data_IF_705273996790
#
_entry.id   IF_705273996790
#
_cell.length_a   1.000
_cell.length_b   1.000
_cell.length_c   1.000
_cell.angle_alpha   90.00
_cell.angle_beta   90.00
_cell.angle_gamma   90.00
#
_symmetry.space_group_name_H-M   'P 1'
#
loop_
_entity.id
_entity.type
_entity.pdbx_description
1 polymer ?
#
# COMPACT_ATOMS: atom_id res chain seq x y z
N UNK A 1 -9.35 14.14 -22.38
CA UNK A 1 -9.04 14.58 -20.74
C UNK A 1 -10.27 15.05 -19.84
N UNK A 2 -10.14 15.12 -19.01
CA UNK A 2 -11.45 16.11 -18.25
C UNK A 2 -11.30 17.51 -18.40
N UNK A 3 -12.21 17.46 -19.24
CA UNK A 3 -12.15 19.36 -20.07
C UNK A 3 -12.22 20.36 -18.52
N UNK A 4 -12.86 20.08 -17.62
CA UNK A 4 -12.81 21.14 -16.57
C UNK A 4 -11.63 21.20 -15.79
N UNK A 5 -10.65 20.23 -16.32
CA UNK A 5 -9.35 20.49 -15.02
C UNK A 5 -8.27 20.89 -16.45
N UNK A 6 -8.47 21.09 -17.85
CA UNK A 6 -7.65 21.91 -18.73
C UNK A 6 -7.62 23.30 -18.48
N UNK A 7 -5.99 23.54 -18.15
CA UNK A 7 -5.36 24.85 -17.68
C UNK A 7 -4.83 25.21 -18.71
N UNK A 8 -4.06 24.87 -19.65
CA UNK A 8 -3.17 25.05 -20.96
C UNK A 8 -2.52 23.63 -21.35
N UNK A 9 -1.92 23.92 -22.43
CA UNK A 9 -1.07 23.05 -23.26
C UNK A 9 0.48 23.15 -22.47
N UNK A 10 0.73 21.94 -22.62
CA UNK A 10 2.51 22.07 -21.38
C UNK A 10 3.36 23.01 -22.23
N UNK A 11 3.80 23.71 -21.66
CA UNK A 11 5.01 24.37 -22.59
C UNK A 11 6.49 24.05 -22.81
N UNK A 12 6.64 22.55 -22.50
CA UNK A 12 7.93 21.67 -21.97
C UNK A 12 7.36 19.94 -21.90
N UNK A 13 8.25 19.66 -22.70
CA UNK A 13 7.76 18.08 -22.62
C UNK A 13 7.89 17.82 -21.22
N UNK A 14 7.42 16.57 -21.45
CA UNK A 14 7.18 15.78 -19.95
C UNK A 14 8.46 15.25 -19.45
N UNK A 15 9.40 15.60 -18.30
CA UNK A 15 10.45 15.17 -17.78
C UNK A 15 9.93 13.38 -17.07
N UNK A 16 9.07 12.97 -17.29
CA UNK A 16 8.97 11.80 -17.27
C UNK A 16 9.18 10.83 -18.40
N UNK A 17 9.98 9.85 -18.21
CA UNK A 17 10.46 9.08 -19.41
C UNK A 17 9.68 7.53 -19.90
N UNK A 18 8.59 7.48 -19.04
CA UNK A 18 7.96 6.38 -19.47
C UNK A 18 7.15 6.38 -20.67
N UNK A 19 6.93 5.65 -20.98
CA UNK A 19 6.02 5.64 -22.41
C UNK A 19 5.07 4.50 -22.46
N UNK A 20 3.70 4.48 -23.23
CA UNK A 20 2.25 4.59 -22.81
C UNK A 20 2.13 4.34 -24.77
N UNK A 21 2.97 3.62 -25.21
CA UNK A 21 2.44 3.34 -26.41
C UNK A 21 1.55 2.14 -26.80
N UNK A 22 0.82 2.59 -27.75
CA UNK A 22 -0.36 1.49 -28.23
C UNK A 22 -0.23 0.49 -28.38
N UNK A 23 0.46 -0.24 -28.86
CA UNK A 23 1.43 -1.37 -28.60
C UNK A 23 2.39 -1.69 -27.64
N UNK A 24 2.10 -1.35 -26.50
CA UNK A 24 3.35 -1.53 -25.70
C UNK A 24 2.60 -2.33 -24.14
N UNK A 25 3.19 -2.76 -23.55
CA UNK A 25 2.50 -3.50 -22.57
C UNK A 25 1.40 -2.92 -21.72
N UNK A 26 1.69 -1.59 -21.00
CA UNK A 26 -0.10 -1.20 -20.69
C UNK A 26 -0.87 -0.81 -21.68
N UNK A 27 -0.79 -0.22 -22.46
CA UNK A 27 -2.15 -0.12 -23.45
C UNK A 27 -2.85 -1.38 -24.13
N UNK A 28 -1.77 -2.14 -24.02
CA UNK A 28 -2.55 -3.58 -24.76
C UNK A 28 -2.70 -4.48 -23.50
N UNK A 29 -2.94 -4.71 -22.44
CA UNK A 29 -3.23 -4.71 -20.78
C UNK A 29 -4.57 -4.45 -20.78
N UNK A 30 -4.57 -3.38 -20.90
CA UNK A 30 -5.73 -1.98 -20.58
C UNK A 30 -6.81 -2.46 -21.69
N UNK A 31 -6.44 -2.71 -22.84
CA UNK A 31 -7.70 -3.14 -23.74
C UNK A 31 -7.98 -4.09 -23.71
N UNK A 32 -7.30 -5.41 -23.04
CA UNK A 32 -8.03 -6.66 -22.67
C UNK A 32 -8.40 -6.35 -21.54
N UNK A 33 -8.45 -5.94 -20.40
CA UNK A 33 -9.09 -5.58 -19.04
C UNK A 33 -10.42 -5.14 -19.05
N UNK A 34 -10.36 -4.26 -20.31
CA UNK A 34 -11.60 -3.32 -20.49
C UNK A 34 -12.73 -4.03 -21.52
N UNK A 35 -11.95 -4.91 -22.09
CA UNK A 35 -13.12 -5.96 -22.46
C UNK A 35 -13.53 -7.18 -21.76
N UNK A 36 -12.67 -7.63 -20.42
CA UNK A 36 -13.36 -8.63 -19.47
C UNK A 36 -14.10 -7.59 -18.25
N UNK A 37 -13.99 -6.44 -18.41
CA UNK A 37 -15.28 -5.73 -17.26
C UNK A 37 -16.29 -6.16 -17.72
N UNK A 38 -16.67 -6.23 -18.81
CA UNK A 38 -18.27 -6.56 -19.17
C UNK A 38 -18.87 -7.88 -18.33
N UNK A 39 -17.52 -8.68 -18.06
CA UNK A 39 -18.19 -10.17 -17.92
C UNK A 39 -17.46 -10.84 -16.71
N UNK A 40 -16.79 -9.42 -15.96
CA UNK A 40 -16.89 -9.75 -14.32
C UNK A 40 -17.85 -10.07 -13.32
N UNK A 41 -18.05 -10.71 -12.58
CA UNK A 41 -18.77 -10.82 -11.15
C UNK A 41 -18.42 -9.27 -10.54
N UNK A 42 -19.66 -8.25 -10.30
CA UNK A 42 -19.35 -7.34 -9.21
C UNK A 42 -20.01 -7.50 -8.14
N UNK A 43 -20.45 -8.96 -8.07
CA UNK A 43 -21.21 -9.34 -7.04
C UNK A 43 -19.91 -9.22 -5.69
N UNK A 44 -19.27 -10.21 -6.15
CA UNK A 44 -17.33 -9.63 -5.29
C UNK A 44 -17.31 -8.79 -4.16
N UNK A 45 -17.33 -7.46 -5.00
CA UNK A 45 -17.20 -6.15 -4.07
C UNK A 45 -17.88 -6.09 -3.23
N UNK A 46 -18.68 -6.97 -2.27
CA UNK A 46 -19.82 -7.14 -1.50
C UNK A 46 -18.99 -7.86 -0.37
N UNK A 47 -17.81 -8.65 -0.87
CA UNK A 47 -17.03 -9.45 0.49
C UNK A 47 -16.25 -8.61 0.90
N UNK A 48 -15.90 -7.64 0.15
CA UNK A 48 -14.66 -6.60 0.72
C UNK A 48 -15.24 -5.39 1.76
N UNK A 49 -16.58 -5.32 0.90
CA UNK A 49 -17.38 -4.23 2.37
C UNK A 49 -17.92 -4.83 3.54
N UNK A 50 -18.04 -6.16 3.50
CA UNK A 50 -18.68 -7.06 4.86
C UNK A 50 -17.16 -7.24 5.47
N UNK A 51 -15.75 -7.29 4.82
CA UNK A 51 -14.59 -7.52 5.84
C UNK A 51 -14.41 -6.15 6.26
N UNK A 52 -14.15 -5.51 5.69
CA UNK A 52 -13.64 -3.94 6.14
C UNK A 52 -14.85 -3.70 7.28
N UNK A 53 -16.34 -3.93 7.17
CA UNK A 53 -17.21 -3.70 8.21
C UNK A 53 -17.17 -4.92 9.75
N UNK A 54 -17.15 -5.96 9.43
CA UNK A 54 -16.28 -6.94 9.97
C UNK A 54 -15.19 -6.47 11.25
N UNK A 55 -14.29 -6.06 10.71
CA UNK A 55 -12.96 -5.55 11.43
C UNK A 55 -13.29 -4.48 11.82
N UNK A 56 -13.71 -3.53 11.34
CA UNK A 56 -14.22 -1.75 12.06
C UNK A 56 -15.08 -2.52 13.43
N UNK A 57 -15.76 -3.43 13.47
CA UNK A 57 -16.61 -3.98 14.42
C UNK A 57 -15.87 -4.63 15.41
N UNK A 58 -14.95 -5.64 15.03
CA UNK A 58 -14.04 -5.65 15.97
C UNK A 58 -12.99 -5.22 16.66
N UNK A 59 -12.59 -4.09 15.67
CA UNK A 59 -11.86 -2.94 16.66
C UNK A 59 -12.76 -2.33 17.99
N UNK A 60 -14.13 -2.07 17.44
CA UNK A 60 -14.42 -1.20 18.75
C UNK A 60 -14.83 -2.32 20.00
N UNK A 61 -15.45 -3.90 19.19
CA UNK A 61 -15.44 -4.69 20.53
C UNK A 61 -14.33 -4.83 20.87
N UNK A 62 -13.05 -5.31 20.67
CA UNK A 62 -11.84 -4.98 21.37
C UNK A 62 -11.14 -4.31 21.76
N UNK A 63 -11.86 -3.16 21.75
CA UNK A 63 -11.50 -1.77 22.23
C UNK A 63 -12.37 -1.17 23.90
N UNK A 64 -13.51 -2.20 23.62
CA UNK A 64 -14.64 -2.05 24.75
C UNK A 64 -13.71 -2.93 25.83
N UNK A 65 -13.39 -4.06 25.27
CA UNK A 65 -12.71 -5.38 26.02
C UNK A 65 -11.42 -4.70 26.78
N UNK A 66 -11.02 -4.57 25.77
CA UNK A 66 -9.74 -4.27 26.70
C UNK A 66 -9.73 -3.09 27.54
N UNK A 67 -10.58 -2.07 28.11
CA UNK A 67 -10.53 -1.35 29.25
C UNK A 67 -11.12 -1.79 29.92
N UNK A 68 -13.05 -2.48 29.73
CA UNK A 68 -13.43 -3.65 30.62
C UNK A 68 -12.31 -4.07 31.61
N UNK A 69 -11.34 -5.19 30.72
CA UNK A 69 -10.83 -5.77 31.53
C UNK A 69 -8.80 -5.44 31.88
N UNK A 70 -9.24 -3.77 31.40
CA UNK A 70 -8.03 -3.32 31.37
C UNK A 70 -6.91 -4.34 31.21
N UNK A 71 -6.50 -4.58 30.07
CA UNK A 71 -6.27 -5.64 29.80
C UNK A 71 -5.10 -5.40 28.35
N UNK A 72 -3.68 -5.00 28.65
CA UNK A 72 -2.77 -4.51 27.49
C UNK A 72 -3.03 -5.97 26.58
N UNK A 73 -3.20 -6.93 26.43
CA UNK A 73 -2.85 -8.14 25.33
C UNK A 73 -4.47 -7.63 25.12
N UNK A 74 -5.51 -7.53 25.28
CA UNK A 74 -6.79 -7.20 24.49
C UNK A 74 -6.48 -5.99 23.46
N UNK A 75 -5.15 -5.18 24.27
CA UNK A 75 -5.48 -4.01 23.46
C UNK A 75 -4.50 -4.16 22.13
N UNK A 76 -3.52 -4.73 22.62
CA UNK A 76 -2.80 -5.38 21.33
C UNK A 76 -3.42 -6.02 20.15
N UNK A 77 -4.76 -7.09 20.27
CA UNK A 77 -5.54 -7.71 19.36
C UNK A 77 -6.25 -6.44 18.93
N UNK A 78 -6.11 -5.45 19.87
CA UNK A 78 -7.53 -4.49 19.60
C UNK A 78 -6.50 -3.64 18.41
N UNK A 79 -5.50 -2.97 18.82
CA UNK A 79 -4.06 -2.47 17.57
C UNK A 79 -3.77 -3.30 16.26
N UNK A 80 -3.87 -4.78 16.68
CA UNK A 80 -4.13 -5.59 15.08
C UNK A 80 -5.23 -5.40 14.07
N UNK A 81 -6.40 -5.41 15.04
CA UNK A 81 -8.02 -5.00 14.46
C UNK A 81 -7.88 -3.66 13.57
N UNK A 82 -7.15 -2.44 14.44
CA UNK A 82 -7.07 -1.16 13.53
C UNK A 82 -6.34 -1.15 12.62
N UNK A 83 -5.14 -1.84 12.57
CA UNK A 83 -4.06 -1.47 11.32
C UNK A 83 -4.94 -2.36 10.55
N UNK A 84 -5.74 -3.69 10.99
CA UNK A 84 -6.14 -4.55 9.55
C UNK A 84 -7.13 -3.59 9.47
N UNK A 85 -8.39 -2.82 9.98
CA UNK A 85 -8.76 -1.99 9.37
C UNK A 85 -8.41 -1.09 8.52
N UNK A 86 -7.42 -0.21 8.61
CA UNK A 86 -6.96 0.81 8.15
C UNK A 86 -6.32 0.37 6.57
N UNK A 87 -5.50 -0.75 6.70
CA UNK A 87 -5.24 -1.14 5.08
C UNK A 87 -6.53 -1.66 4.92
N UNK A 88 -7.58 -2.15 4.96
CA UNK A 88 -8.37 -2.87 4.46
C UNK A 88 -9.40 -1.32 3.83
N UNK A 89 -9.17 -0.13 4.27
CA UNK A 89 -9.93 0.80 3.99
C UNK A 89 -9.34 1.30 2.76
N UNK A 90 -7.74 0.99 2.55
CA UNK A 90 -7.07 1.50 1.56
C UNK A 90 -7.90 0.99 0.08
N UNK A 91 -7.96 -0.62 0.22
CA UNK A 91 -9.38 -0.60 -0.88
C UNK A 91 -10.34 0.72 -1.51
N UNK A 92 -10.68 0.91 -0.94
CA UNK A 92 -12.08 2.05 -0.65
C UNK A 92 -11.26 3.72 -0.62
N UNK A 93 -10.15 4.14 -0.71
CA UNK A 93 -10.12 5.07 -0.66
C UNK A 93 -9.27 5.42 -2.44
N UNK A 94 -9.06 4.63 -3.52
CA UNK A 94 -8.90 4.36 -4.22
C UNK A 94 -10.03 4.58 -5.05
N UNK A 95 -11.37 4.30 -4.69
CA UNK A 95 -12.72 4.09 -5.61
C UNK A 95 -13.33 5.57 -5.43
N UNK A 96 -14.53 5.91 -5.81
CA UNK A 96 -15.53 7.01 -5.48
C UNK A 96 -15.48 7.08 -4.20
N UNK A 97 -15.73 8.14 -3.78
CA UNK A 97 -16.48 9.11 -2.44
C UNK A 97 -17.27 7.44 -2.00
N UNK A 98 -16.85 7.16 -0.70
CA UNK A 98 -17.99 5.99 0.04
C UNK A 98 -17.33 6.35 1.69
N UNK A 99 -18.31 5.73 2.41
CA UNK A 99 -18.57 6.04 4.05
C UNK A 99 -17.24 5.13 4.17
N UNK A 100 -16.94 3.92 3.86
CA UNK A 100 -15.66 3.22 4.19
C UNK A 100 -14.14 3.86 4.03
N UNK A 101 -14.47 4.97 3.08
CA UNK A 101 -12.65 5.42 3.87
C UNK A 101 -11.99 6.13 4.88
N UNK A 102 -13.15 6.81 5.28
CA UNK A 102 -12.93 7.38 6.30
C UNK A 102 -13.15 6.30 7.53
N UNK A 103 -12.74 5.22 8.08
CA UNK A 103 -12.34 3.91 8.28
C UNK A 103 -10.61 3.87 8.15
N UNK A 104 -10.23 4.26 7.00
CA UNK A 104 -8.96 4.59 7.29
C UNK A 104 -8.26 6.04 8.16
N UNK A 105 -9.26 6.59 8.53
CA UNK A 105 -8.99 7.83 9.24
C UNK A 105 -8.93 7.11 10.80
N UNK A 106 -9.29 6.12 11.36
CA UNK A 106 -9.87 5.80 12.73
C UNK A 106 -8.49 5.88 13.71
N UNK A 107 -7.11 5.66 13.20
CA UNK A 107 -5.98 6.38 14.14
C UNK A 107 -4.93 7.09 13.28
N UNK A 108 -5.59 8.31 13.34
CA UNK A 108 -4.72 9.32 12.88
C UNK A 108 -4.00 9.56 11.31
N UNK A 109 -4.21 8.69 10.90
CA UNK A 109 -4.33 9.22 9.23
C UNK A 109 -5.03 9.54 8.55
N UNK A 110 -5.15 9.92 7.28
CA UNK A 110 -5.78 10.85 6.49
C UNK A 110 -6.17 10.28 5.27
N UNK A 111 -7.54 9.94 5.01
CA UNK A 111 -7.46 9.58 3.47
C UNK A 111 -7.56 10.44 2.43
N UNK A 112 -7.69 12.04 2.99
CA UNK A 112 -7.41 13.18 1.80
C UNK A 112 -6.13 13.24 1.23
N UNK A 113 -5.07 13.34 2.79
CA UNK A 113 -3.61 13.10 2.43
C UNK A 113 -3.03 12.11 1.34
N UNK A 114 -3.27 10.47 1.48
CA UNK A 114 -3.48 9.40 0.91
C UNK A 114 -3.73 9.77 -0.29
N UNK A 115 -4.94 10.18 -0.74
CA UNK A 115 -5.25 10.48 -2.12
C UNK A 115 -4.22 11.34 -2.52
N UNK A 116 -3.58 12.09 -2.23
CA UNK A 116 -2.51 12.72 -2.88
C UNK A 116 -1.23 11.55 -2.96
N UNK A 117 -0.87 11.42 -1.85
CA UNK A 117 0.70 10.77 -1.93
C UNK A 117 0.59 9.12 -2.34
N UNK A 118 -0.39 8.34 -1.84
CA UNK A 118 -0.30 6.93 -2.32
C UNK A 118 -1.11 7.16 -3.64
N UNK A 119 -2.41 7.29 -3.82
CA UNK A 119 -2.81 7.53 -4.91
C UNK A 119 -2.55 7.87 -6.51
N UNK A 120 -2.10 9.34 -5.85
CA UNK A 120 -1.89 10.08 -7.16
C UNK A 120 -0.26 10.15 -6.95
N UNK A 121 0.45 10.37 -6.06
CA UNK A 121 2.40 9.75 -6.62
C UNK A 121 2.82 8.88 -6.34
N UNK A 122 2.55 8.00 -5.46
CA UNK A 122 2.69 6.65 -5.19
C UNK A 122 2.65 5.78 -6.77
N UNK A 123 1.21 5.42 -6.72
CA UNK A 123 1.15 4.29 -7.81
C UNK A 123 1.03 4.88 -9.37
N UNK A 124 1.63 6.33 -9.31
CA UNK A 124 2.06 7.11 -10.54
C UNK A 124 3.62 7.03 -10.72
N UNK A 125 4.13 6.68 -9.72
CA UNK A 125 5.55 6.95 -9.79
C UNK A 125 6.32 6.66 -8.92
N UNK A 126 6.01 5.03 -8.74
CA UNK A 126 6.21 3.91 -7.11
C UNK A 126 8.21 3.86 -7.42
N UNK A 127 8.59 3.86 -6.44
CA UNK A 127 9.84 4.12 -5.72
C UNK A 127 10.10 5.04 -6.55
N UNK A 128 9.90 5.97 -7.39
CA UNK A 128 10.77 7.20 -7.71
C UNK A 128 11.19 8.54 -6.65
N UNK A 129 12.02 9.34 -7.24
CA UNK A 129 11.91 10.68 -6.38
C UNK A 129 10.94 11.42 -6.34
N UNK A 130 9.72 11.24 -7.39
CA UNK A 130 8.64 12.05 -7.59
C UNK A 130 7.36 11.02 -6.49
N UNK A 131 7.87 9.87 -6.17
CA UNK A 131 7.27 9.40 -5.14
C UNK A 131 7.00 9.87 -3.75
N UNK A 132 6.42 10.41 -2.79
CA UNK A 132 6.07 10.98 -1.92
C UNK A 132 5.93 9.92 -0.66
N UNK A 133 5.64 8.87 -1.21
CA UNK A 133 5.92 7.67 0.12
C UNK A 133 7.57 7.77 -0.07
N UNK A 134 8.37 7.71 -0.64
CA UNK A 134 9.69 7.49 -0.70
C UNK A 134 10.60 8.54 0.37
N UNK A 135 9.96 10.08 -0.34
CA UNK A 135 10.47 11.08 0.44
C UNK A 135 10.30 11.48 2.14
N UNK A 136 8.96 10.77 2.29
CA UNK A 136 8.11 11.34 3.22
C UNK A 136 8.42 10.86 4.58
N UNK A 137 9.48 9.45 4.58
CA UNK A 137 10.64 8.94 5.37
C UNK A 137 12.05 9.29 5.48
N UNK A 138 12.46 10.33 4.07
CA UNK A 138 13.47 10.98 4.53
C UNK A 138 13.75 12.03 5.75
N UNK A 139 14.84 12.45 6.16
CA UNK A 139 16.50 11.85 6.40
C UNK A 139 16.60 10.90 7.34
N UNK A 140 15.55 9.97 7.15
CA UNK A 140 15.52 8.90 8.27
C UNK A 140 15.54 6.95 7.63
N UNK A 141 14.29 7.15 6.65
CA UNK A 141 14.64 5.71 5.71
C UNK A 141 14.68 6.31 4.54
N UNK A 142 15.92 6.64 3.67
CA UNK A 142 16.67 6.57 2.80
C UNK A 142 16.13 5.11 1.59
N UNK A 143 15.21 4.83 0.76
CA UNK A 143 14.92 3.71 0.23
C UNK A 143 16.25 3.91 -1.08
N UNK A 144 16.25 5.19 -1.72
CA UNK A 144 17.05 5.31 -3.30
C UNK A 144 18.09 4.62 -3.31
N UNK A 145 18.80 4.21 -3.91
CA UNK A 145 20.14 3.61 -3.83
C UNK A 145 21.28 4.86 -4.20
N UNK A 146 21.61 6.06 -3.99
CA UNK A 146 22.22 6.83 -3.81
C UNK A 146 23.06 6.97 -2.62
N UNK A 147 24.39 7.43 -3.46
CA UNK A 147 25.79 7.21 -2.42
C UNK A 147 25.12 8.85 -1.36
N UNK A 148 25.51 9.71 -2.21
CA UNK A 148 25.42 11.32 -1.30
C UNK A 148 23.58 11.15 -0.55
N UNK A 149 22.93 10.34 -0.62
CA UNK A 149 21.75 10.53 0.21
C UNK A 149 21.68 9.62 1.34
N UNK A 150 22.89 8.64 2.06
CA UNK A 150 23.13 7.57 2.84
C UNK A 150 24.33 7.73 3.48
N UNK A 151 24.76 8.20 4.80
CA UNK A 151 25.94 7.40 5.10
C UNK A 151 25.35 6.39 6.35
N UNK A 152 26.57 5.91 6.45
CA UNK A 152 26.07 5.03 8.42
C UNK A 152 24.74 5.12 8.94
N UNK A 153 24.55 6.41 9.35
CA UNK A 153 23.44 6.29 9.83
C UNK A 153 22.22 6.04 9.24
N UNK A 154 21.64 6.40 8.27
CA UNK A 154 20.70 6.21 7.45
C UNK A 154 20.53 4.55 7.00
N UNK A 155 22.04 4.26 6.49
CA UNK A 155 22.47 2.75 6.37
C UNK A 155 22.02 1.36 6.93
N UNK A 156 22.48 1.65 8.74
CA UNK A 156 22.66 0.73 9.41
C UNK A 156 21.95 1.08 10.71
N UNK A 157 21.61 2.31 11.26
CA UNK A 157 21.32 2.80 12.03
C UNK A 157 19.87 2.86 11.61
N UNK A 158 19.46 2.79 10.76
CA UNK A 158 17.65 2.78 10.56
C UNK A 158 17.27 1.09 10.84
N UNK A 159 18.16 0.12 10.85
CA UNK A 159 18.09 -0.91 11.56
C UNK A 159 17.18 -1.11 12.85
N UNK A 160 17.76 -0.43 13.91
CA UNK A 160 17.83 0.01 15.24
C UNK A 160 16.45 0.82 15.21
N UNK A 161 16.72 2.21 14.70
CA UNK A 161 15.45 3.23 15.00
C UNK A 161 14.50 2.59 13.80
N UNK A 162 14.42 2.31 13.05
CA UNK A 162 13.01 1.84 12.09
C UNK A 162 11.95 1.60 12.82
N UNK A 163 12.00 0.37 13.69
CA UNK A 163 10.93 0.17 14.58
C UNK A 163 10.19 1.62 15.48
N UNK A 164 11.00 2.30 15.80
CA UNK A 164 10.39 3.38 16.46
C UNK A 164 9.44 4.29 15.42
N UNK A 165 10.35 4.59 14.18
CA UNK A 165 9.65 5.27 13.13
C UNK A 165 8.04 4.71 13.10
N UNK A 166 8.07 3.22 12.88
CA UNK A 166 7.13 2.68 12.59
C UNK A 166 5.70 2.81 13.56
N UNK A 167 6.29 2.80 14.89
CA UNK A 167 5.40 2.97 16.08
C UNK A 167 4.72 4.39 15.53
N UNK A 168 5.40 5.33 15.35
CA UNK A 168 5.36 6.83 15.43
C UNK A 168 4.61 7.43 14.19
N UNK A 169 4.49 6.49 13.25
CA UNK A 169 3.67 7.25 11.90
C UNK A 169 2.49 7.92 12.08
N UNK A 170 1.47 7.42 13.04
CA UNK A 170 0.40 8.11 12.96
C UNK A 170 -0.04 9.44 13.49
N UNK A 171 1.05 9.42 14.54
CA UNK A 171 1.09 10.18 15.56
C UNK A 171 1.50 11.67 15.23
N UNK A 172 2.70 11.04 13.98
CA UNK A 172 3.26 12.07 13.24
C UNK A 172 2.82 13.02 12.28
N UNK A 173 2.00 12.11 11.43
CA UNK A 173 1.00 12.64 10.12
C UNK A 173 0.01 13.37 10.88
N UNK A 174 -0.53 13.03 12.16
CA UNK A 174 -1.49 14.30 12.59
C UNK A 174 -1.02 15.15 13.57
N UNK A 175 0.67 15.12 13.62
CA UNK A 175 1.07 16.35 14.46
C UNK A 175 1.26 17.61 13.35
N UNK A 176 2.10 16.72 12.12
CA UNK A 176 1.94 17.25 10.95
C UNK A 176 1.09 18.27 10.04
N UNK A 177 -0.14 17.40 10.63
CA UNK A 177 -1.13 18.66 10.23
C UNK A 177 -1.82 19.60 10.83
N UNK A 178 -1.55 19.41 12.49
CA UNK A 178 -1.93 20.05 13.51
C UNK A 178 -0.52 21.41 13.59
N UNK A 179 0.63 21.32 13.23
CA UNK A 179 1.44 21.98 13.12
C UNK A 179 1.33 23.05 11.55
N UNK A 180 1.44 22.68 10.73
CA UNK A 180 0.80 22.98 9.34
C UNK A 180 -0.17 24.07 9.74
N UNK A 181 -1.10 23.94 10.11
CA UNK A 181 -2.44 24.29 10.50
C UNK A 181 -2.22 25.64 11.13
N UNK A 182 -1.57 25.58 11.91
CA UNK A 182 -1.17 26.33 12.89
C UNK A 182 -0.04 27.73 12.36
N UNK A 183 0.92 26.89 11.62
CA UNK A 183 2.19 27.85 11.09
C UNK A 183 1.88 28.42 10.12
N UNK A 184 0.96 27.85 8.82
CA UNK A 184 1.10 28.33 7.70
C UNK A 184 -0.14 29.06 7.38
N UNK A 185 -1.32 29.88 8.57
CA UNK A 185 -2.55 30.36 8.26
C UNK A 185 -3.42 29.55 7.38
N UNK A 186 -3.22 28.94 7.05
CA UNK A 186 -4.07 27.40 6.61
C UNK A 186 -4.66 26.72 6.78
N UNK A 187 -6.28 26.54 7.35
CA UNK A 187 -6.70 25.61 8.48
C UNK A 187 -6.88 24.35 7.36
N UNK A 188 -5.55 22.86 7.27
CA UNK A 188 -6.19 21.78 6.97
C UNK A 188 -6.74 20.91 7.53
N UNK A 189 -7.15 21.17 8.66
CA UNK A 189 -8.35 20.57 9.36
C UNK A 189 -9.42 20.32 8.75
N UNK A 190 -10.27 19.40 8.46
CA UNK A 190 -11.40 18.80 7.95
C UNK A 190 -12.39 18.18 9.05
N UNK A 191 -13.58 17.96 9.47
CA UNK A 191 -14.59 17.33 10.32
C UNK A 191 -13.87 15.78 10.25
N UNK A 192 -13.41 15.08 9.42
CA UNK A 192 -12.83 14.04 9.15
C UNK A 192 -11.65 13.62 9.76
N UNK A 193 -10.83 14.35 10.16
CA UNK A 193 -9.53 14.55 11.20
C UNK A 193 -10.28 14.03 12.58
N UNK A 194 -11.85 14.52 12.75
CA UNK A 194 -12.12 14.07 13.97
C UNK A 194 -12.71 12.36 14.71
N UNK A 195 -12.24 12.25 13.15
CA UNK A 195 -12.70 10.43 13.31
C UNK A 195 -11.67 9.49 14.75
N UNK A 196 -10.37 10.09 14.19
CA UNK A 196 -9.50 9.07 15.41
C UNK A 196 -9.79 8.91 17.04
N UNK A 197 -10.66 10.01 17.48
CA UNK A 197 -10.84 10.53 18.38
C UNK A 197 -12.72 9.55 18.88
N UNK A 198 -13.28 8.89 18.05
CA UNK A 198 -14.29 8.44 17.46
C UNK A 198 -14.15 6.97 18.38
N UNK A 199 -12.97 6.19 18.84
CA UNK A 199 -12.57 5.42 19.33
C UNK A 199 -12.15 5.07 20.87
N UNK A 200 -11.46 6.63 21.14
CA UNK A 200 -11.47 7.02 22.94
C UNK A 200 -12.58 7.50 23.51
N UNK A 201 -13.73 8.26 22.36
CA UNK A 201 -14.88 8.27 22.90
C UNK A 201 -15.92 7.45 23.17
N UNK A 202 -15.85 5.99 22.48
CA UNK A 202 -16.55 4.95 22.55
C UNK A 202 -15.79 4.10 23.69
N UNK A 203 -14.85 3.86 23.85
CA UNK A 203 -14.10 3.52 25.21
C UNK A 203 -14.49 4.12 26.31
N UNK A 204 -14.72 5.32 26.61
CA UNK A 204 -15.20 6.06 27.52
C UNK A 204 -16.81 5.76 27.86
N UNK A 205 -17.27 5.94 26.81
CA UNK A 205 -19.11 5.77 26.91
C UNK A 205 -19.42 4.39 27.58
N UNK A 206 -18.58 3.80 27.05
CA UNK A 206 -18.98 1.78 27.57
C UNK A 206 -18.27 1.76 28.58
N UNK A 207 -17.46 2.53 29.48
CA UNK A 207 -16.53 2.40 30.57
C UNK A 207 -16.29 3.48 31.35
N UNK A 208 -17.41 4.29 31.68
CA UNK A 208 -18.08 5.57 32.54
C UNK A 208 -16.54 5.29 33.92
N UNK A 209 -16.30 6.73 33.90
CA UNK A 209 -15.28 6.68 35.41
C UNK A 209 -13.93 6.47 35.44
N UNK A 210 -13.34 5.85 33.96
CA UNK A 210 -12.31 5.06 33.63
C UNK A 210 -11.20 5.63 32.75
N UNK A 211 -11.07 7.06 33.00
CA UNK A 211 -10.47 8.08 31.83
C UNK A 211 -8.70 7.67 31.91
N UNK A 212 -8.45 7.77 32.88
CA UNK A 212 -6.94 7.37 32.85
C UNK A 212 -6.62 6.04 32.02
N UNK A 213 -7.36 5.05 32.65
CA UNK A 213 -7.42 3.88 31.47
C UNK A 213 -7.55 3.78 29.83
N UNK A 214 -8.49 4.37 29.72
CA UNK A 214 -8.70 4.62 28.04
C UNK A 214 -7.80 5.81 27.78
N UNK A 215 -7.29 6.87 28.34
CA UNK A 215 -6.26 7.02 27.56
C UNK A 215 -5.02 6.55 27.57
N UNK A 216 -4.30 5.28 28.36
CA UNK A 216 -3.30 4.66 28.32
C UNK A 216 -3.68 3.89 27.53
N UNK A 217 -4.44 2.96 27.63
CA UNK A 217 -4.66 2.07 26.28
C UNK A 217 -5.25 2.27 25.22
N UNK A 218 -5.63 3.58 24.79
CA UNK A 218 -5.97 4.21 23.79
C UNK A 218 -4.78 4.79 22.55
N UNK A 219 -3.71 4.93 24.06
CA UNK A 219 -2.32 5.52 23.39
C UNK A 219 -1.65 4.27 22.90
N UNK A 220 -1.95 3.20 24.07
CA UNK A 220 -0.76 1.84 23.34
C UNK A 220 -1.40 0.97 21.94
N UNK A 221 -2.31 1.36 22.13
CA UNK A 221 -3.30 0.65 20.52
C UNK A 221 -2.76 1.74 19.29
N UNK A 222 -2.79 2.89 19.54
CA UNK A 222 -2.27 3.95 18.51
C UNK A 222 -1.23 3.23 18.09
N UNK A 223 -0.34 3.05 19.22
CA UNK A 223 1.17 3.04 18.96
C UNK A 223 1.65 1.75 18.44
N UNK A 224 1.20 0.88 18.96
CA UNK A 224 1.07 -0.65 18.33
C UNK A 224 0.24 -0.65 16.75
N UNK A 225 -0.58 -0.52 16.86
CA UNK A 225 -1.15 -0.15 15.21
C UNK A 225 -0.32 0.82 14.36
N UNK A 226 0.08 1.53 14.47
CA UNK A 226 1.36 2.26 13.75
C UNK A 226 2.28 1.36 13.53
N UNK A 227 2.98 0.81 14.48
CA UNK A 227 3.91 0.04 14.22
C UNK A 227 3.59 -1.26 13.31
N UNK A 228 2.31 -2.02 13.52
CA UNK A 228 2.17 -2.92 12.57
C UNK A 228 1.90 -2.35 10.95
N UNK A 229 1.44 -1.45 11.33
CA UNK A 229 1.01 -0.34 9.90
C UNK A 229 2.34 -0.15 9.09
N UNK A 230 3.46 0.75 9.77
CA UNK A 230 4.58 0.26 9.21
C UNK A 230 5.41 -0.79 8.62
N UNK A 231 4.68 -1.83 9.36
CA UNK A 231 5.58 -3.28 9.59
C UNK A 231 5.14 -4.19 7.81
N UNK A 232 3.96 -3.64 7.89
CA UNK A 232 3.20 -4.55 7.01
C UNK A 232 3.31 -3.42 5.59
N UNK A 233 3.66 -2.41 5.62
CA UNK A 233 3.50 -1.23 4.61
C UNK A 233 4.71 -1.06 4.12
N UNK A 234 6.00 -1.11 5.04
CA UNK A 234 7.06 -1.02 4.18
C UNK A 234 7.68 -2.11 4.08
N UNK A 235 7.01 -3.11 4.30
CA UNK A 235 7.16 -4.89 3.73
C UNK A 235 6.62 -4.99 2.79
N UNK A 236 5.58 -4.03 2.04
CA UNK A 236 4.57 -4.35 1.19
C UNK A 236 5.67 -4.72 -0.11
N UNK A 237 6.45 -5.02 -0.48
CA UNK A 237 6.96 -5.19 -1.92
C UNK A 237 7.63 -4.05 -2.57
N UNK A 238 7.48 -3.09 -2.16
CA UNK A 238 8.14 -2.06 -2.53
C UNK A 238 9.92 -1.67 -2.53
N UNK A 239 10.04 -2.10 -1.14
CA UNK A 239 11.25 -1.16 -0.94
C UNK A 239 12.43 -3.09 -0.95
N UNK A 240 12.44 -3.94 -1.66
CA UNK A 240 12.87 -5.02 -1.68
C UNK A 240 13.96 -4.48 -2.83
N UNK A 241 15.42 -4.97 -2.69
CA UNK A 241 16.31 -5.01 -3.84
C UNK A 241 16.07 -5.33 -4.72
N UNK A 242 15.67 -6.14 -4.84
CA UNK A 242 15.13 -6.58 -6.66
C UNK A 242 13.81 -5.71 -7.26
N UNK A 243 13.49 -5.10 -6.24
CA UNK A 243 12.48 -3.89 -7.13
C UNK A 243 13.47 -2.80 -7.33
N UNK A 244 13.15 -2.09 -8.92
CA UNK A 244 13.78 -0.94 -8.90
C UNK A 244 13.20 0.26 -8.25
N UNK A 245 14.19 0.99 -8.18
CA UNK A 245 13.99 2.58 -7.28
C UNK A 245 14.67 3.55 -8.55
N UNK A 246 14.40 4.86 -8.21
CA UNK A 246 15.36 5.94 -8.85
C UNK A 246 16.16 6.15 -8.33
N UNK A 247 17.66 5.98 -9.14
CA UNK A 247 19.33 5.71 -8.72
C UNK A 247 19.50 4.76 -9.77
N UNK A 248 18.65 3.65 -9.76
CA UNK A 248 18.85 2.64 -10.72
C UNK A 248 18.78 2.83 -11.96
N UNK A 249 19.63 2.23 -13.33
CA UNK A 249 19.94 2.36 -14.67
C UNK A 249 18.51 1.69 -15.37
N UNK A 250 18.01 2.22 -16.04
CA UNK A 250 16.79 1.33 -16.56
C UNK A 250 16.54 2.09 -18.26
N UNK A 251 15.82 1.02 -18.77
CA UNK A 251 15.76 1.89 -20.18
C UNK A 251 15.09 3.08 -20.55
N UNK A 252 15.36 4.21 -21.29
CA UNK A 252 14.52 5.11 -21.69
C UNK A 252 13.83 4.91 -22.79
N UNK A 253 12.47 5.41 -22.00
CA UNK A 253 11.29 5.04 -23.18
C UNK A 253 10.39 3.93 -22.78
N UNK A 254 11.00 2.98 -21.26
CA UNK A 254 10.63 1.82 -20.49
C UNK A 254 8.77 2.22 -20.27
N UNK A 255 8.02 1.26 -21.17
CA UNK A 255 6.63 1.49 -20.83
C UNK A 255 6.34 1.27 -19.38
N UNK A 256 4.85 1.90 -18.86
CA UNK A 256 4.73 2.48 -17.51
C UNK A 256 4.20 1.12 -17.04
N UNK A 257 3.66 0.25 -17.64
CA UNK A 257 2.99 -0.95 -16.94
C UNK A 257 4.21 -2.23 -16.75
N UNK A 258 5.20 -1.97 -17.70
CA UNK A 258 6.79 -2.63 -17.17
C UNK A 258 7.38 -1.95 -15.71
N UNK A 259 7.29 -0.89 -16.29
CA UNK A 259 8.08 0.03 -14.98
C UNK A 259 7.32 -0.14 -13.48
N UNK A 260 5.45 -0.28 -13.22
CA UNK A 260 5.00 -0.73 -12.39
C UNK A 260 5.18 -2.23 -11.62
N UNK A 261 5.23 -2.72 -12.54
CA UNK A 261 5.91 -4.65 -12.25
C UNK A 261 7.08 -4.40 -11.79
N UNK A 262 8.10 -4.01 -12.06
CA UNK A 262 9.88 -3.18 -11.91
C UNK A 262 9.82 -3.11 -10.95
N UNK A 263 9.07 -1.82 -9.77
CA UNK A 263 9.19 -1.68 -8.22
C UNK A 263 8.60 -2.65 -8.10
N UNK A 264 7.95 -3.85 -7.53
CA UNK A 264 7.08 -4.28 -7.51
C UNK A 264 7.46 -6.07 -7.36
N UNK A 265 7.77 -5.98 -5.65
CA UNK A 265 8.26 -8.31 -5.61
C UNK A 265 6.97 -8.53 -4.58
N UNK A 266 5.99 -9.17 -5.59
CA UNK A 266 4.83 -9.75 -4.97
C UNK A 266 5.05 -10.76 -3.39
N UNK A 267 4.19 -10.65 -2.41
CA UNK A 267 4.27 -11.41 -1.41
C UNK A 267 3.56 -12.98 -2.00
N UNK A 268 4.47 -13.92 -1.98
CA UNK A 268 4.11 -15.42 -1.55
C UNK A 268 2.89 -15.70 -0.38
N UNK A 269 2.00 -16.39 -0.63
CA UNK A 269 0.97 -16.71 0.20
C UNK A 269 -0.16 -15.97 0.66
N UNK A 270 -0.35 -14.56 0.11
CA UNK A 270 -1.82 -13.71 0.05
C UNK A 270 -2.36 -13.97 -1.40
N UNK A 271 -2.35 -14.43 -2.10
CA UNK A 271 -2.86 -14.42 -3.01
C UNK A 271 -4.00 -15.45 -2.90
N UNK A 272 -5.34 -15.46 -3.54
CA UNK A 272 -6.56 -16.51 -3.32
C UNK A 272 -7.10 -16.31 -1.86
N UNK A 273 -6.38 -15.39 -1.12
CA UNK A 273 -7.30 -15.23 0.26
C UNK A 273 -7.44 -13.84 0.01
N UNK A 274 -9.03 -12.72 -0.12
CA UNK A 274 -9.72 -11.49 0.07
C UNK A 274 -8.58 -10.82 1.86
N UNK A 275 -9.02 -11.64 2.25
CA UNK A 275 -9.00 -10.79 3.95
C UNK A 275 -7.30 -11.11 3.87
N UNK A 276 -6.74 -11.82 3.60
CA UNK A 276 -5.17 -11.33 3.43
C UNK A 276 -4.53 -10.63 2.78
N UNK A 277 -5.49 -10.25 1.28
CA UNK A 277 -5.20 -9.20 0.10
C UNK A 277 -5.35 -7.87 1.09
N UNK A 278 -6.47 -7.91 1.57
CA UNK A 278 -6.82 -6.66 1.95
C UNK A 278 -6.27 -5.79 3.62
N UNK A 279 -5.71 -6.95 4.31
CA UNK A 279 -5.54 -6.54 5.43
C UNK A 279 -3.66 -6.50 5.24
N UNK A 280 -3.24 -6.80 4.17
CA UNK A 280 -1.44 -6.89 3.92
C UNK A 280 -0.85 -6.13 2.47
N UNK A 281 -1.94 -5.55 1.98
CA UNK A 281 -1.28 -4.86 0.49
C UNK A 281 -1.16 -5.69 -0.61
N UNK A 282 -2.17 -7.03 -0.28
CA UNK A 282 -1.70 -8.01 -1.29
C UNK A 282 -2.03 -7.78 -3.01
N UNK A 283 -1.97 -8.94 -3.98
CA UNK A 283 -2.18 -8.52 -5.27
C UNK A 283 -2.09 -7.51 -5.92
N UNK A 284 -0.42 -6.85 -5.33
CA UNK A 284 -0.13 -5.69 -5.59
C UNK A 284 0.34 -5.15 -6.74
N UNK A 285 0.55 -6.13 -7.60
CA UNK A 285 0.66 -5.71 -8.85
C UNK A 285 -0.20 -5.18 -9.85
N UNK A 286 -2.05 -5.96 -9.82
CA UNK A 286 -2.45 -5.77 -10.61
C UNK A 286 -3.25 -4.43 -9.92
N UNK A 287 -3.31 -4.48 -8.40
CA UNK A 287 -3.69 -3.29 -7.71
C UNK A 287 -2.72 -1.95 -7.96
N UNK A 288 -1.39 -2.23 -8.59
CA UNK A 288 -1.05 -1.18 -8.97
C UNK A 288 -1.44 -1.08 -10.87
N UNK A 289 -1.29 -1.28 -10.91
CA UNK A 289 -2.33 -1.02 -12.67
C UNK A 289 -3.66 -0.76 -12.82
N UNK A 290 -4.20 -1.26 -12.09
CA UNK A 290 -5.99 -0.72 -11.89
C UNK A 290 -6.06 -0.54 -10.53
N UNK A 291 -5.82 0.35 -9.42
CA UNK A 291 -6.53 0.42 -8.19
C UNK A 291 -7.35 0.79 -7.82
N UNK A 292 -7.82 1.37 -8.85
CA UNK A 292 -9.55 1.81 -8.49
C UNK A 292 -10.35 0.89 -8.85
N UNK A 293 -9.81 -0.60 -8.97
CA UNK A 293 -10.80 -2.04 -8.94
C UNK A 293 -10.60 -2.47 -7.51
N UNK A 294 -11.91 -2.85 -7.04
CA UNK A 294 -11.70 -3.26 -5.78
C UNK A 294 -10.82 -4.50 -5.60
N UNK A 295 -10.54 -4.94 -4.67
CA UNK A 295 -9.64 -6.01 -4.67
C UNK A 295 -10.34 -7.68 -4.62
N UNK A 296 -11.50 -7.94 -4.19
CA UNK A 296 -13.11 -8.83 -4.62
C UNK A 296 -12.73 -9.27 -6.24
N UNK A 297 -12.58 -7.71 -7.35
CA UNK A 297 -13.00 -8.17 -8.54
C UNK A 297 -11.38 -8.06 -9.31
N UNK A 298 -10.05 -7.90 -8.75
CA UNK A 298 -8.84 -8.21 -9.19
C UNK A 298 -8.79 -9.27 -9.88
N UNK A 299 -8.83 -10.71 -8.76
CA UNK A 299 -8.68 -11.89 -9.26
C UNK A 299 -8.96 -12.08 -10.60
N UNK A 300 -10.34 -11.96 -11.05
CA UNK A 300 -10.89 -12.44 -11.86
C UNK A 300 -10.18 -11.92 -13.02
N UNK A 301 -9.05 -10.48 -12.90
CA UNK A 301 -8.76 -10.46 -13.97
C UNK A 301 -6.96 -11.03 -14.35
N UNK A 302 -7.00 -12.18 -13.43
CA UNK A 302 -5.33 -12.65 -13.45
C UNK A 302 -5.14 -13.24 -14.97
N UNK A 303 -6.20 -13.80 -15.36
CA UNK A 303 -5.79 -14.33 -16.43
C UNK A 303 -5.36 -13.99 -17.73
N UNK A 304 -5.88 -13.02 -17.97
CA UNK A 304 -5.41 -11.50 -18.87
C UNK A 304 -4.39 -11.20 -18.43
N UNK A 305 -4.18 -10.65 -16.90
CA UNK A 305 -2.69 -10.16 -16.87
C UNK A 305 -1.76 -11.21 -17.23
N UNK A 306 -1.62 -12.51 -16.88
CA UNK A 306 -0.53 -13.74 -17.23
C UNK A 306 -0.48 -13.65 -18.78
N UNK A 307 -1.53 -14.23 -19.12
CA UNK A 307 -1.09 -13.91 -21.26
C UNK A 307 -0.38 -12.65 -21.50
N UNK A 308 -0.89 -11.74 -20.95
CA UNK A 308 -0.09 -10.14 -21.85
C UNK A 308 1.52 -10.48 -21.24
N UNK A 309 1.20 -11.10 -19.92
CA UNK A 309 2.94 -10.42 -19.06
C UNK A 309 3.63 -11.54 -20.42
N UNK A 310 3.27 -13.12 -21.07
CA UNK A 310 3.60 -14.30 -21.38
C UNK A 310 4.08 -13.42 -22.64
N UNK A 311 3.30 -12.83 -23.49
CA UNK A 311 3.61 -12.45 -24.75
C UNK A 311 4.57 -10.93 -24.47
N UNK A 312 4.05 -10.26 -23.42
CA UNK A 312 6.09 -9.38 -23.58
C UNK A 312 6.75 -10.02 -22.75
N UNK A 313 6.89 -11.33 -22.70
CA UNK A 313 8.17 -12.05 -22.18
C UNK A 313 8.48 -11.49 -20.69
N UNK A 314 7.66 -10.92 -19.74
CA UNK A 314 7.94 -10.84 -18.57
C UNK A 314 7.50 -11.63 -17.43
N UNK A 315 7.78 -11.44 -16.17
CA UNK A 315 7.29 -12.60 -15.20
C UNK A 315 6.90 -11.40 -13.39
N UNK A 316 6.07 -12.15 -12.83
CA UNK A 316 5.96 -11.62 -11.81
C UNK A 316 7.25 -12.26 -10.52
N UNK A 317 7.64 -10.40 -10.05
CA UNK A 317 8.73 -11.00 -8.47
C UNK A 317 7.97 -11.27 -7.37
N UNK A 318 8.52 -12.12 -6.75
CA UNK A 318 7.48 -12.90 -5.42
C UNK A 318 8.83 -13.42 -4.52
N UNK A 319 8.64 -12.75 -3.22
CA UNK A 319 9.07 -13.25 -1.79
C UNK A 319 8.11 -13.47 -0.86
N UNK A 320 8.82 -14.33 0.37
CA UNK A 320 8.45 -14.54 1.18
C UNK A 320 8.21 -13.22 2.11
N UNK A 321 7.29 -13.43 2.70
CA UNK A 321 7.04 -12.14 4.24
C UNK A 321 8.36 -11.66 4.95
N UNK A 322 8.75 -13.40 5.59
CA UNK A 322 10.32 -13.06 6.39
C UNK A 322 11.35 -12.13 5.44
N UNK A 323 11.41 -12.86 3.81
CA UNK A 323 12.46 -12.22 3.32
C UNK A 323 12.78 -10.99 2.74
N UNK A 324 10.73 -10.65 2.81
CA UNK A 324 10.73 -8.93 2.23
C UNK A 324 10.78 -8.12 3.41
N UNK A 325 10.84 -9.00 4.76
CA UNK A 325 11.18 -8.00 5.84
C UNK A 325 12.69 -7.45 6.21
N UNK A 326 13.41 -8.82 5.57
CA UNK A 326 14.77 -8.43 5.54
C UNK A 326 15.72 -7.67 4.23
N UNK A 327 15.03 -8.28 3.33
CA UNK A 327 15.24 -6.95 1.94
C UNK A 327 15.25 -5.50 2.35
N UNK A 328 14.12 -5.64 2.83
CA UNK A 328 13.78 -3.59 3.62
C UNK A 328 15.26 -2.99 3.83
N UNK A 329 15.80 -3.86 4.96
CA UNK A 329 16.51 -3.52 5.66
C UNK A 329 17.98 -3.33 4.43
N UNK A 330 18.25 -4.49 3.55
CA UNK A 330 19.43 -4.59 2.53
C UNK A 330 18.88 -3.22 1.38
N UNK A 331 18.20 -2.72 1.21
CA UNK A 331 17.55 -1.59 0.19
C UNK A 331 18.16 -0.35 1.24
N UNK A 332 17.79 -0.17 2.40
CA UNK A 332 18.37 0.70 2.98
C UNK A 332 19.91 0.79 3.24
N UNK A 333 20.36 -0.33 3.11
CA UNK A 333 21.71 -0.10 3.47
C UNK A 333 22.51 -0.40 1.84
N UNK A 334 21.86 -0.30 0.85
CA UNK A 334 22.38 -0.29 -0.50
C UNK A 334 22.30 1.13 -0.71
N UNK A 335 23.75 1.40 -1.75
CA UNK A 335 24.48 2.77 -2.05
C UNK A 335 24.35 2.77 -3.64
N UNK A 336 24.79 1.73 -4.07
CA UNK A 336 25.12 1.20 -5.66
C UNK A 336 23.78 0.89 -6.33
N UNK A 337 23.78 1.89 -7.55
CA UNK A 337 22.52 1.49 -8.13
C UNK A 337 22.88 0.26 -9.31
N UNK A 338 21.75 -0.73 -10.03
CA UNK A 338 21.77 -1.29 -10.75
C UNK A 338 21.34 -1.36 -11.73
N UNK A 339 21.86 -2.26 -12.48
CA UNK A 339 21.00 -2.10 -14.28
C UNK A 339 20.32 -3.00 -14.08
N UNK A 340 18.89 -2.44 -14.69
CA UNK A 340 17.71 -3.10 -15.09
C UNK A 340 17.65 -3.70 -16.00
N UNK A 341 17.79 -4.96 -16.61
CA UNK A 341 17.94 -5.59 -17.93
C UNK A 341 16.75 -4.83 -18.95
N UNK A 342 17.22 -5.11 -20.28
CA UNK A 342 16.31 -4.90 -21.04
C UNK A 342 14.93 -6.07 -21.10
N UNK A 343 13.67 -6.00 -21.62
CA UNK A 343 12.57 -7.27 -21.16
C UNK A 343 13.45 -7.99 -22.76
N UNK A 344 14.00 -7.90 -23.40
CA UNK A 344 14.48 -8.79 -24.85
C UNK A 344 15.97 -9.08 -24.04
N UNK A 345 16.06 -9.09 -23.12
CA UNK A 345 17.41 -9.87 -22.38
C UNK A 345 17.47 -11.54 -21.92
N UNK A 346 16.25 -11.93 -22.25
CA UNK A 346 15.25 -13.31 -22.14
C UNK A 346 15.01 -13.21 -20.50
N UNK A 347 14.35 -14.22 -20.46
CA UNK A 347 13.32 -14.35 -19.13
C UNK A 347 14.83 -14.01 -17.50
N UNK A 348 14.47 -13.88 -16.95
CA UNK A 348 14.97 -13.93 -15.15
C UNK A 348 15.02 -15.48 -14.93
N UNK A 349 16.01 -16.16 -14.79
CA UNK A 349 15.81 -17.50 -14.44
C UNK A 349 15.42 -17.09 -12.83
N UNK A 350 14.03 -17.32 -12.93
CA UNK A 350 13.28 -17.49 -11.90
C UNK A 350 13.24 -18.40 -11.20
N UNK A 351 13.82 -19.32 -10.38
CA UNK A 351 14.20 -20.67 -9.77
C UNK A 351 12.30 -20.77 -9.17
N UNK A 352 11.37 -20.20 -9.60
CA UNK A 352 9.85 -20.54 -9.33
C UNK A 352 9.52 -21.88 -10.15
N UNK A 353 9.66 -23.00 -9.50
CA UNK A 353 8.77 -24.11 -10.17
C UNK A 353 7.74 -23.96 -10.71
N UNK A 354 7.39 -24.33 -11.91
CA UNK A 354 5.95 -23.86 -12.64
C UNK A 354 5.42 -24.94 -11.80
N UNK A 355 4.61 -24.07 -11.11
CA UNK A 355 3.46 -24.96 -10.05
C UNK A 355 2.06 -25.14 -11.42
N UNK A 356 2.00 -26.31 -12.10
CA UNK A 356 1.66 -26.73 -13.09
C UNK A 356 0.42 -26.53 -12.98
N UNK A 357 -0.91 -25.56 -13.42
CA UNK A 357 -2.04 -25.07 -12.74
C UNK A 357 -2.90 -25.69 -13.81
N UNK A 358 -2.80 -27.28 -13.74
CA UNK A 358 -3.95 -28.32 -14.40
C UNK A 358 -5.01 -28.73 -13.39
N UNK A 359 -5.19 -28.58 -12.30
CA UNK A 359 -6.10 -29.31 -11.43
C UNK A 359 -7.01 -27.57 -10.52
N UNK A 360 -6.80 -26.67 -10.78
CA UNK A 360 -8.10 -25.82 -10.24
C UNK A 360 -9.12 -25.80 -10.82
N UNK A 361 -9.24 -25.97 -12.27
CA UNK A 361 -10.02 -26.01 -12.85
C UNK A 361 -11.14 -27.47 -13.07
N UNK A 362 -10.89 -28.69 -12.33
CA UNK A 362 -11.66 -29.77 -11.93
C UNK A 362 -12.56 -29.84 -10.71
N UNK A 363 -12.14 -28.57 -10.03
CA UNK A 363 -12.72 -28.89 -8.63
C UNK A 363 -14.02 -27.95 -8.85
N UNK A 364 -14.34 -26.94 -9.60
CA UNK A 364 -15.32 -26.29 -9.99
C UNK A 364 -16.20 -26.58 -10.96
N UNK A 365 -16.06 -28.04 -11.23
CA UNK A 365 -17.42 -28.46 -11.94
C UNK A 365 -18.09 -30.04 -10.94
N UNK A 366 -17.97 -29.41 -10.09
CA UNK A 366 -18.96 -31.12 -9.08
C UNK A 366 -18.95 -30.19 -8.11
N UNK A 367 -19.39 -29.10 -7.75
CA UNK A 367 -19.87 -28.66 -6.51
C UNK A 367 -21.04 -27.28 -6.77
#
# INVERSE_FOLDING_TARGET
>A
MLPRFFVRQAAQPRNVRLTFEEHGFYRTLKRRIRQQLGRVDTSTAARSRQIVDALLAATFLTAFLAVSLDSLSVALVCAGCVCATIIAAHNFLHQRDNWRMLAFNIAFLSYREWRVSHVISHHLYPNSVLDMEISGFEPFLCYLPLADLKNSFQRYGSWFYGPFIYGSIFLSEYLKRVMDSLSHGKNRFHLDDLVPFLLPVFMYATNPGHAATVLRLWTFIVLMASFFFGLVGLTAGHHHPKALHSGDMFPDGMDFGLYQMATIVERKGVEGSLLKVLTTFGDHHLHHLFPTLDHAILPQLNCVFLETCREFHVGKLSSTWFSQYLAQNLQLARIRPKVYPKPNDGPRKSTAKIVRMKKVTAALSKM
#
